data_IF_777268564722
#
_entry.id   IF_777268564722
#
_cell.length_a   1.000
_cell.length_b   1.000
_cell.length_c   1.000
_cell.angle_alpha   90.00
_cell.angle_beta   90.00
_cell.angle_gamma   90.00
#
_symmetry.space_group_name_H-M   'P 1'
#
loop_
_entity.id
_entity.type
_entity.pdbx_description
1 polymer ?
#
# COMPACT_ATOMS: atom_id res chain seq x y z
N UNK A 1 10.06 7.14 33.56
CA UNK A 1 11.02 5.42 33.74
C UNK A 1 11.51 5.14 32.26
N UNK A 2 12.50 4.27 32.51
CA UNK A 2 12.93 4.14 30.81
C UNK A 2 12.59 2.70 30.74
N UNK A 3 11.87 2.56 29.44
CA UNK A 3 10.99 1.34 29.24
C UNK A 3 12.53 0.48 28.91
N UNK A 4 12.56 -0.89 29.38
CA UNK A 4 13.62 -1.61 28.32
C UNK A 4 13.31 -1.87 27.22
N UNK A 5 14.79 -1.55 26.28
CA UNK A 5 15.13 -1.87 25.01
C UNK A 5 14.22 -2.99 24.14
N UNK A 6 13.75 -3.68 24.94
CA UNK A 6 13.43 -5.13 24.73
C UNK A 6 11.70 -4.96 24.42
N UNK A 7 11.06 -4.24 24.69
CA UNK A 7 9.63 -4.40 24.67
C UNK A 7 8.98 -3.53 23.13
N UNK A 8 8.40 -4.55 22.43
CA UNK A 8 7.91 -3.41 21.00
C UNK A 8 6.84 -2.41 21.61
N UNK A 9 7.08 -1.51 20.52
CA UNK A 9 6.28 -0.17 20.95
C UNK A 9 4.81 -0.55 21.37
N UNK A 10 3.92 0.36 22.07
CA UNK A 10 2.55 0.09 22.48
C UNK A 10 2.09 0.04 20.73
N UNK A 11 2.09 0.82 20.04
CA UNK A 11 1.07 0.25 19.39
C UNK A 11 1.22 -0.94 18.21
N UNK A 12 2.64 -1.52 18.61
CA UNK A 12 2.99 -3.20 17.97
C UNK A 12 2.18 -4.13 19.13
N UNK A 13 2.47 -3.44 20.17
CA UNK A 13 1.48 -4.48 21.24
C UNK A 13 0.28 -4.87 21.26
N UNK A 14 -0.77 -3.48 20.72
CA UNK A 14 -1.85 -3.67 20.43
C UNK A 14 -2.32 -4.58 18.81
N UNK A 15 -1.43 -3.64 18.18
CA UNK A 15 -1.26 -4.75 16.74
C UNK A 15 -1.70 -5.97 17.15
N UNK A 16 -0.54 -7.06 18.01
CA UNK A 16 -0.44 -8.21 18.42
C UNK A 16 -1.76 -8.58 18.95
N UNK A 17 -2.30 -7.62 20.05
CA UNK A 17 -3.74 -7.97 20.91
C UNK A 17 -4.91 -7.83 20.28
N UNK A 18 -4.82 -7.05 19.21
CA UNK A 18 -5.70 -6.98 17.94
C UNK A 18 -5.91 -8.61 17.00
N UNK A 19 -4.47 -8.79 16.64
CA UNK A 19 -4.58 -10.20 15.90
C UNK A 19 -4.76 -11.02 16.37
N UNK A 20 -4.57 -11.33 17.69
CA UNK A 20 -4.81 -12.45 18.41
C UNK A 20 -6.17 -12.44 19.07
N UNK A 21 -6.57 -11.60 19.03
CA UNK A 21 -8.25 -11.62 19.95
C UNK A 21 -9.05 -11.90 18.67
N UNK A 22 -8.82 -11.19 17.08
CA UNK A 22 -9.28 -11.65 15.81
C UNK A 22 -9.25 -13.04 15.43
N UNK A 23 -8.20 -13.30 15.86
CA UNK A 23 -7.71 -15.11 15.65
C UNK A 23 -8.58 -15.97 16.54
N UNK A 24 -8.44 -15.61 18.02
CA UNK A 24 -9.61 -16.41 19.05
C UNK A 24 -10.76 -16.47 18.79
N UNK A 25 -11.24 -14.95 18.77
CA UNK A 25 -12.40 -14.97 18.29
C UNK A 25 -12.87 -14.11 16.95
N UNK A 26 -13.10 -15.03 15.90
CA UNK A 26 -13.87 -14.42 14.97
C UNK A 26 -15.18 -13.90 14.44
N UNK A 27 -15.02 -12.88 14.01
CA UNK A 27 -16.66 -12.55 13.89
C UNK A 27 -17.44 -13.34 12.90
N UNK A 28 -18.80 -13.57 13.66
CA UNK A 28 -19.71 -13.97 12.87
C UNK A 28 -20.95 -13.73 12.71
N UNK A 29 -21.53 -13.24 10.93
CA UNK A 29 -22.81 -12.99 11.07
C UNK A 29 -22.91 -11.32 11.18
N UNK A 30 -23.54 -10.57 11.75
CA UNK A 30 -23.91 -9.13 12.39
C UNK A 30 -22.88 -8.74 12.56
N UNK A 31 -22.29 -9.22 12.96
CA UNK A 31 -20.39 -8.55 14.11
C UNK A 31 -19.59 -8.27 12.83
N UNK A 32 -19.56 -9.50 11.92
CA UNK A 32 -18.66 -9.49 10.98
C UNK A 32 -19.08 -8.73 9.75
N UNK A 33 -20.14 -8.20 9.54
CA UNK A 33 -20.97 -7.08 8.65
C UNK A 33 -20.70 -5.67 8.88
N UNK A 34 -20.52 -5.78 10.38
CA UNK A 34 -20.65 -4.21 11.13
C UNK A 34 -18.86 -3.90 11.03
N UNK A 35 -18.00 -4.94 11.06
CA UNK A 35 -16.49 -4.78 10.95
C UNK A 35 -16.14 -4.65 9.92
N UNK A 36 -16.69 -5.16 8.73
CA UNK A 36 -16.82 -4.86 7.18
C UNK A 36 -17.14 -3.53 6.71
N UNK A 37 -18.26 -2.86 7.81
CA UNK A 37 -18.49 -1.40 7.19
C UNK A 37 -17.44 -0.20 8.01
N UNK A 38 -17.18 -0.81 9.52
CA UNK A 38 -16.47 -0.16 9.99
C UNK A 38 -14.48 -0.09 9.56
N UNK A 39 -14.33 -0.96 8.77
CA UNK A 39 -13.41 -1.03 7.97
C UNK A 39 -13.09 -0.14 6.84
N UNK A 40 -14.14 -0.03 5.76
CA UNK A 40 -14.33 0.70 5.02
C UNK A 40 -14.59 1.89 5.15
N UNK A 41 -15.57 2.60 6.23
CA UNK A 41 -14.86 3.97 6.64
C UNK A 41 -13.46 4.59 7.15
N UNK A 42 -12.92 4.03 7.95
CA UNK A 42 -11.30 3.60 8.14
C UNK A 42 -10.74 3.99 6.96
N UNK A 43 -11.37 3.09 5.97
CA UNK A 43 -10.33 2.90 5.09
C UNK A 43 -10.50 4.43 3.86
N UNK A 44 -11.54 4.68 4.24
CA UNK A 44 -12.34 5.85 3.64
C UNK A 44 -11.95 7.22 4.07
N UNK A 45 -11.60 6.70 5.10
CA UNK A 45 -11.52 8.41 6.04
C UNK A 45 -9.64 8.49 6.12
N UNK A 46 -9.11 7.42 5.88
CA UNK A 46 -7.42 7.76 5.75
C UNK A 46 -7.04 7.99 4.95
N UNK A 47 -7.60 7.79 3.55
CA UNK A 47 -7.73 8.00 1.98
C UNK A 47 -8.19 9.99 2.20
N UNK A 48 -9.06 10.09 2.43
CA UNK A 48 -9.80 11.58 2.80
C UNK A 48 -8.10 12.22 3.71
N UNK A 49 -7.63 11.46 4.56
CA UNK A 49 -7.09 12.66 5.50
C UNK A 49 -5.82 12.72 4.18
N UNK A 50 -5.27 11.69 3.87
CA UNK A 50 -4.15 11.47 2.72
C UNK A 50 -4.38 12.35 1.74
N UNK A 51 -5.50 12.87 1.10
CA UNK A 51 -5.77 14.09 0.35
C UNK A 51 -5.54 14.95 0.60
N UNK A 52 -6.34 15.55 1.55
CA UNK A 52 -6.00 16.73 2.72
C UNK A 52 -4.56 17.07 3.30
N UNK A 53 -4.12 15.82 3.60
CA UNK A 53 -2.49 16.42 4.01
C UNK A 53 -1.92 16.88 2.48
N UNK A 54 -2.31 16.68 1.49
CA UNK A 54 -1.20 16.64 0.09
C UNK A 54 -1.51 18.67 -0.41
N UNK A 55 -0.14 18.78 0.53
CA UNK A 55 -0.31 20.34 0.21
C UNK A 55 -0.11 20.79 -1.19
N UNK A 56 -0.44 21.08 -2.11
CA UNK A 56 -0.12 21.75 -3.83
C UNK A 56 1.20 21.82 -3.70
N UNK A 57 2.12 22.82 -2.78
CA UNK A 57 3.52 22.84 -2.90
C UNK A 57 4.12 21.96 -2.63
N UNK A 58 4.22 20.69 -1.92
CA UNK A 58 4.40 19.68 -1.92
C UNK A 58 4.53 18.66 -3.10
N UNK A 59 3.47 19.29 -4.50
CA UNK A 59 3.27 18.09 -5.61
C UNK A 59 4.17 19.07 -6.29
N UNK A 60 4.14 20.28 -6.49
CA UNK A 60 5.08 21.26 -7.36
C UNK A 60 6.67 20.88 -7.23
N UNK A 61 7.16 20.93 -5.66
CA UNK A 61 8.30 20.89 -5.16
C UNK A 61 8.65 19.48 -5.66
N UNK A 62 8.04 18.61 -5.73
CA UNK A 62 7.81 16.94 -5.80
C UNK A 62 8.35 17.16 -8.13
N UNK A 63 7.53 17.97 -8.48
CA UNK A 63 8.11 17.72 -9.75
C UNK A 63 9.59 18.77 -10.27
N UNK A 64 10.00 19.34 -9.69
CA UNK A 64 11.43 19.84 -9.61
C UNK A 64 12.23 18.94 -9.85
N UNK A 65 12.36 17.91 -9.02
CA UNK A 65 13.10 16.41 -9.45
C UNK A 65 12.95 15.69 -10.33
N UNK A 66 12.24 15.98 -11.84
CA UNK A 66 11.44 14.78 -12.37
C UNK A 66 11.81 13.42 -12.64
N UNK A 67 13.36 13.45 -12.96
CA UNK A 67 14.36 12.27 -13.58
C UNK A 67 14.06 11.51 -12.56
N UNK A 68 14.29 12.14 -10.40
CA UNK A 68 14.31 11.16 -9.81
C UNK A 68 12.84 10.46 -9.24
N UNK A 69 11.98 10.87 -9.52
CA UNK A 69 10.75 10.87 -9.41
C UNK A 69 10.13 9.56 -10.58
N UNK A 70 10.76 9.88 -11.79
CA UNK A 70 10.66 8.93 -12.64
C UNK A 70 11.31 7.89 -12.30
N UNK A 71 12.49 7.85 -12.03
CA UNK A 71 13.86 6.53 -11.64
C UNK A 71 12.86 6.23 -10.58
N UNK A 72 12.33 6.23 -9.38
CA UNK A 72 11.89 5.63 -8.29
C UNK A 72 10.24 5.08 -8.96
N UNK A 73 9.54 5.40 -9.53
CA UNK A 73 8.22 5.18 -10.29
C UNK A 73 8.65 4.43 -11.25
N UNK A 74 9.48 4.03 -12.25
CA UNK A 74 9.66 3.22 -13.11
C UNK A 74 10.57 1.59 -11.83
N UNK A 75 11.44 2.03 -10.77
CA UNK A 75 11.77 0.74 -10.25
C UNK A 75 10.53 -0.10 -9.45
N UNK A 76 9.64 1.23 -8.73
CA UNK A 76 8.64 0.79 -8.05
C UNK A 76 7.47 -0.08 -9.24
N UNK A 77 7.23 0.30 -10.23
CA UNK A 77 6.06 -0.41 -10.73
C UNK A 77 6.48 -0.81 -12.13
N UNK A 78 7.86 -1.24 -12.49
CA UNK A 78 7.74 -1.52 -13.87
C UNK A 78 8.85 -2.62 -13.49
N UNK A 79 9.82 -2.22 -12.56
CA UNK A 79 11.29 -3.14 -12.44
C UNK A 79 10.98 -4.43 -11.48
N UNK A 80 10.47 -4.04 -10.20
CA UNK A 80 10.09 -4.60 -9.00
C UNK A 80 8.52 -5.94 -9.86
N UNK A 81 7.67 -5.11 -9.62
CA UNK A 81 7.40 -6.49 -10.73
C UNK A 81 7.63 -7.50 -11.70
N UNK A 82 8.38 -6.83 -12.72
CA UNK A 82 9.12 -7.90 -13.88
C UNK A 82 9.86 -8.68 -12.57
N UNK A 83 10.77 -8.22 -11.83
CA UNK A 83 11.37 -9.11 -11.11
C UNK A 83 10.53 -9.98 -10.26
N UNK A 84 9.19 -9.72 -9.88
CA UNK A 84 8.23 -10.56 -9.03
C UNK A 84 7.86 -11.68 -10.32
N UNK A 85 7.84 -11.23 -11.68
CA UNK A 85 7.34 -12.18 -12.40
C UNK A 85 8.30 -13.23 -12.69
N UNK A 86 9.48 -12.76 -12.80
CA UNK A 86 10.99 -13.78 -13.60
C UNK A 86 11.07 -14.46 -12.34
N UNK A 87 11.30 -14.10 -10.94
CA UNK A 87 11.33 -14.59 -9.85
C UNK A 87 10.61 -15.43 -9.94
N UNK A 88 8.78 -15.82 -9.69
CA UNK A 88 7.68 -16.72 -9.76
C UNK A 88 8.45 -18.28 -10.11
N UNK A 89 9.22 -18.76 -11.14
CA UNK A 89 9.57 -20.15 -10.72
C UNK A 89 10.49 -20.75 -9.79
N UNK A 90 11.50 -19.22 -9.16
CA UNK A 90 12.21 -19.48 -8.01
C UNK A 90 11.09 -20.00 -6.48
N UNK A 91 10.36 -18.70 -6.67
CA UNK A 91 9.44 -18.66 -5.91
C UNK A 91 8.54 -20.31 -5.34
N UNK A 92 8.18 -20.63 -6.82
CA UNK A 92 7.52 -21.94 -6.55
C UNK A 92 8.44 -23.71 -6.02
N UNK A 93 9.87 -23.34 -6.28
CA UNK A 93 10.65 -24.26 -4.89
C UNK A 93 10.44 -23.76 -4.12
N UNK A 94 10.24 -23.31 -3.45
CA UNK A 94 10.56 -22.60 -1.90
C UNK A 94 9.45 -22.27 -1.25
N UNK A 95 7.95 -22.12 -1.76
CA UNK A 95 7.11 -21.43 -1.33
C UNK A 95 6.20 -22.22 -1.70
N UNK A 96 4.93 -21.93 -0.75
CA UNK A 96 3.81 -22.59 -1.11
C UNK A 96 3.06 -21.97 -2.34
N UNK A 97 2.40 -22.23 -2.91
CA UNK A 97 1.32 -21.63 -3.91
C UNK A 97 0.70 -20.16 -3.64
N UNK A 98 0.39 -19.71 -2.22
CA UNK A 98 -0.33 -18.97 -1.84
C UNK A 98 0.48 -18.07 -1.28
N UNK A 99 1.59 -18.01 -0.66
CA UNK A 99 2.99 -17.32 -0.13
C UNK A 99 3.41 -17.00 -1.36
N UNK A 100 4.06 -17.63 -2.60
CA UNK A 100 4.33 -17.04 -3.72
C UNK A 100 3.67 -16.30 -4.65
N UNK A 101 2.21 -16.20 -4.30
CA UNK A 101 1.14 -15.17 -4.38
C UNK A 101 1.51 -13.92 -3.75
N UNK A 102 1.28 -14.26 -2.68
CA UNK A 102 1.67 -12.98 -1.43
C UNK A 102 3.31 -12.02 -1.92
N UNK A 103 3.58 -12.94 -2.27
CA UNK A 103 5.32 -12.52 -2.82
C UNK A 103 5.17 -11.49 -3.74
N UNK A 104 4.18 -12.24 -5.51
CA UNK A 104 4.55 -11.28 -6.00
C UNK A 104 3.34 -10.64 -5.66
N UNK A 105 2.76 -10.29 -5.13
CA UNK A 105 1.60 -8.94 -4.62
C UNK A 105 2.63 -8.24 -4.16
N UNK A 106 3.67 -8.49 -3.19
CA UNK A 106 4.46 -7.53 -2.39
C UNK A 106 5.37 -6.20 -3.67
N UNK A 107 5.60 -7.28 -4.51
CA UNK A 107 6.17 -6.59 -5.90
C UNK A 107 5.34 -5.57 -6.48
N UNK A 108 4.37 -5.57 -6.65
CA UNK A 108 3.36 -4.80 -7.22
C UNK A 108 2.94 -3.57 -6.10
N UNK A 109 3.13 -3.37 -5.05
CA UNK A 109 3.18 -2.10 -4.11
C UNK A 109 3.47 -1.29 -4.28
N UNK A 110 3.30 0.01 -3.58
CA UNK A 110 4.19 1.47 -3.76
C UNK A 110 4.78 1.64 -2.72
N UNK A 111 5.72 2.38 -2.97
CA UNK A 111 7.16 2.98 -2.16
C UNK A 111 6.21 3.29 -0.75
N UNK A 112 7.08 2.98 0.61
CA UNK A 112 6.29 3.19 1.70
C UNK A 112 7.24 4.79 2.54
N UNK A 113 6.67 5.48 2.65
CA UNK A 113 7.09 6.83 3.47
C UNK A 113 7.70 6.61 4.32
N UNK A 114 8.01 5.55 5.13
CA UNK A 114 8.10 5.63 6.58
C UNK A 114 10.09 4.91 6.03
N UNK A 115 9.62 4.08 5.48
CA UNK A 115 11.02 2.84 5.13
C UNK A 115 12.14 3.94 4.28
N UNK A 116 11.50 4.57 2.82
CA UNK A 116 12.00 5.92 2.51
C UNK A 116 12.41 6.90 3.03
N UNK A 117 12.16 7.10 4.63
CA UNK A 117 12.42 8.29 5.43
C UNK A 117 13.40 7.67 5.96
N UNK A 118 13.85 6.80 6.78
CA UNK A 118 14.38 6.26 7.61
C UNK A 118 15.60 5.57 6.76
N UNK A 119 15.35 5.07 5.48
CA UNK A 119 16.74 4.67 4.93
C UNK A 119 17.58 5.76 4.70
N UNK A 120 17.13 6.60 3.80
CA UNK A 120 17.65 7.62 3.06
C UNK A 120 18.11 8.63 4.56
N UNK A 121 17.67 8.89 5.82
CA UNK A 121 17.80 9.06 6.25
C UNK A 121 19.27 8.57 7.17
N UNK A 122 19.68 7.34 7.18
CA UNK A 122 20.62 6.76 7.52
C UNK A 122 22.08 6.83 6.35
N UNK A 123 21.23 7.02 5.00
CA UNK A 123 22.63 7.15 4.11
C UNK A 123 22.83 8.40 3.79
N UNK A 124 22.46 9.60 4.80
CA UNK A 124 22.23 11.54 4.94
C UNK A 124 22.15 11.67 3.25
N UNK A 125 20.96 11.26 2.86
CA UNK A 125 20.19 11.38 1.57
C UNK A 125 19.27 12.69 1.59
N UNK A 126 18.59 13.14 0.78
CA UNK A 126 17.66 14.27 0.87
C UNK A 126 16.24 13.39 1.23
N UNK A 127 15.90 13.26 2.42
CA UNK A 127 14.75 13.10 2.75
C UNK A 127 13.73 13.51 2.28
N UNK A 128 13.36 15.27 1.97
CA UNK A 128 12.44 15.61 1.55
C UNK A 128 11.94 15.23 0.16
N UNK A 129 13.39 14.93 -0.38
CA UNK A 129 13.29 14.57 -1.77
C UNK A 129 12.32 12.74 -1.90
N UNK A 130 13.06 11.90 -0.69
CA UNK A 130 12.55 10.58 -0.87
C UNK A 130 10.78 11.23 -0.27
N UNK A 131 10.53 11.65 0.61
CA UNK A 131 9.27 11.88 1.35
C UNK A 131 8.02 12.30 -0.43
N UNK A 132 8.83 13.17 -1.07
CA UNK A 132 8.06 13.73 -2.13
C UNK A 132 8.00 11.98 -2.99
N UNK A 133 8.65 11.47 -3.11
CA UNK A 133 8.83 10.38 -4.36
C UNK A 133 7.80 9.67 -3.71
N UNK A 134 7.68 8.94 -2.46
CA UNK A 134 7.28 8.02 -1.88
C UNK A 134 5.97 8.53 -1.66
N UNK A 135 5.12 9.84 -1.55
CA UNK A 135 4.30 10.36 -1.90
C UNK A 135 4.06 10.19 -3.35
N UNK A 136 4.26 10.63 -4.21
CA UNK A 136 3.81 10.55 -5.92
C UNK A 136 3.65 9.03 -5.65
N UNK A 137 4.54 8.01 -5.53
CA UNK A 137 4.40 6.82 -5.58
C UNK A 137 2.88 6.47 -5.08
N UNK A 138 2.73 6.62 -4.18
CA UNK A 138 1.31 6.52 -3.10
C UNK A 138 0.17 6.54 -3.75
N UNK A 139 0.29 7.70 -4.56
CA UNK A 139 -0.55 8.52 -5.67
C UNK A 139 -1.15 7.81 -6.77
N UNK A 140 0.28 7.38 -7.05
CA UNK A 140 0.36 6.42 -8.55
C UNK A 140 -0.33 5.07 -8.51
N UNK A 141 0.35 4.52 -7.43
CA UNK A 141 -0.33 3.36 -6.77
C UNK A 141 -1.85 3.03 -6.70
N UNK A 142 -2.44 3.94 -6.11
CA UNK A 142 -3.76 3.88 -6.20
C UNK A 142 -4.26 3.53 -7.05
N UNK A 143 -4.09 3.92 -8.46
CA UNK A 143 -4.44 3.07 -9.70
C UNK A 143 -3.94 2.07 -11.11
N UNK A 144 -2.57 2.62 -10.34
CA UNK A 144 -1.50 1.33 -10.62
C UNK A 144 -1.62 0.17 -9.93
N UNK A 145 -1.38 -0.17 -9.01
CA UNK A 145 -1.47 -1.40 -7.93
C UNK A 145 -2.86 -1.98 -8.20
N UNK A 146 -4.04 -2.31 -8.75
CA UNK A 146 -5.10 -2.12 -8.51
C UNK A 146 -4.90 -3.16 -10.29
N UNK A 147 -4.58 -2.57 -11.04
CA UNK A 147 -4.34 -2.85 -12.72
C UNK A 147 -3.54 -3.71 -12.57
N UNK A 148 -1.93 -3.96 -11.68
CA UNK A 148 -0.86 -4.93 -11.74
C UNK A 148 -1.48 -5.99 -11.11
N UNK A 149 -2.17 -5.82 -10.04
CA UNK A 149 -2.44 -6.99 -8.87
C UNK A 149 -3.40 -7.99 -10.37
N UNK A 150 -4.25 -7.37 -10.49
CA UNK A 150 -5.29 -8.10 -11.64
C UNK A 150 -4.41 -8.51 -13.26
N UNK A 151 -4.03 -8.12 -13.36
CA UNK A 151 -2.76 -8.23 -14.45
C UNK A 151 -1.44 -9.22 -14.08
N UNK A 152 -0.95 -9.59 -13.17
CA UNK A 152 0.14 -10.07 -12.65
C UNK A 152 -0.13 -11.31 -11.41
N UNK A 153 -1.09 -10.59 -10.69
CA UNK A 153 -1.40 -11.73 -9.49
C UNK A 153 -2.35 -13.05 -9.63
N UNK A 154 -3.71 -12.09 -10.16
CA UNK A 154 -4.84 -13.03 -9.82
C UNK A 154 -5.13 -12.57 -11.45
N UNK A 155 -4.30 -13.16 -12.80
CA UNK A 155 -5.27 -13.27 -13.86
C UNK A 155 -5.92 -14.35 -14.00
N UNK A 156 -7.40 -13.55 -14.38
CA UNK A 156 -8.63 -14.22 -14.69
C UNK A 156 -9.61 -14.81 -13.55
N UNK A 157 -8.99 -14.74 -12.29
CA UNK A 157 -9.85 -15.22 -11.11
C UNK A 157 -10.87 -14.39 -9.83
N UNK A 158 -11.28 -13.42 -10.99
CA UNK A 158 -12.34 -12.38 -10.00
C UNK A 158 -13.82 -13.16 -10.49
N UNK A 159 -13.79 -14.40 -10.21
CA UNK A 159 -14.74 -14.96 -10.01
C UNK A 159 -16.09 -14.07 -10.25
N UNK A 160 -16.72 -14.02 -11.81
CA UNK A 160 -18.37 -14.01 -12.02
C UNK A 160 -19.12 -11.98 -12.29
N UNK A 161 -17.38 -11.20 -11.78
CA UNK A 161 -17.36 -9.98 -12.39
C UNK A 161 -15.75 -9.29 -13.16
N UNK A 162 -16.14 -8.73 -13.96
CA UNK A 162 -15.39 -8.36 -15.62
C UNK A 162 -14.66 -7.44 -14.40
N UNK A 163 -13.10 -8.35 -14.50
CA UNK A 163 -11.67 -7.81 -13.75
C UNK A 163 -11.78 -6.22 -13.47
N UNK A 164 -12.13 -5.39 -15.04
CA UNK A 164 -12.64 -4.05 -14.87
C UNK A 164 -13.55 -3.93 -13.96
N UNK A 165 -14.17 -4.11 -13.55
CA UNK A 165 -15.59 -4.02 -12.69
C UNK A 165 -15.04 -3.77 -11.15
N UNK A 166 -14.03 -5.32 -10.60
CA UNK A 166 -13.19 -5.09 -9.69
C UNK A 166 -12.20 -4.10 -9.58
N UNK A 167 -11.64 -3.36 -10.55
CA UNK A 167 -10.60 -2.55 -10.71
C UNK A 167 -11.55 -0.72 -10.19
N UNK A 168 -12.46 -0.79 -11.16
CA UNK A 168 -13.41 0.21 -11.36
C UNK A 168 -14.07 0.71 -9.32
N UNK A 169 -14.37 -0.57 -9.21
CA UNK A 169 -14.90 -0.17 -7.52
C UNK A 169 -14.04 0.14 -6.64
N UNK A 170 -12.91 -0.81 -6.59
CA UNK A 170 -11.35 -0.69 -5.74
C UNK A 170 -10.96 0.99 -6.29
N UNK A 171 -11.13 1.44 -7.10
CA UNK A 171 -11.10 2.74 -7.96
C UNK A 171 -11.72 4.20 -7.02
N UNK A 172 -12.99 3.43 -7.51
CA UNK A 172 -13.84 4.71 -6.97
C UNK A 172 -13.42 4.56 -5.05
N UNK A 173 -13.60 3.31 -4.52
CA UNK A 173 -13.92 3.32 -2.88
C UNK A 173 -12.65 3.92 -2.24
N UNK A 174 -11.41 4.29 -3.50
CA UNK A 174 -10.67 5.19 -2.24
C UNK A 174 -10.14 5.83 -3.46
N UNK A 175 -10.53 6.61 -4.69
CA UNK A 175 -10.79 7.83 -4.95
C UNK A 175 -11.36 9.12 -4.74
N UNK A 176 -12.88 8.32 -4.49
CA UNK A 176 -13.58 9.42 -4.04
C UNK A 176 -12.89 10.31 -3.01
N UNK A 177 -13.07 9.28 -1.65
CA UNK A 177 -12.50 9.78 -0.61
C UNK A 177 -11.26 10.73 -0.44
N UNK A 178 -10.43 10.32 -1.55
CA UNK A 178 -8.98 11.08 -1.89
C UNK A 178 -9.15 12.81 -1.98
N UNK A 179 -10.31 12.48 -3.11
CA UNK A 179 -10.59 13.30 -4.18
C UNK A 179 -11.16 14.17 -3.08
N UNK A 180 -12.20 14.31 -2.39
CA UNK A 180 -12.52 15.18 -1.63
C UNK A 180 -11.72 15.50 -0.09
N UNK A 181 -11.03 14.79 0.04
CA UNK A 181 -9.52 15.45 0.84
C UNK A 181 -9.33 16.50 0.26
N UNK A 182 -8.88 16.30 -1.58
CA UNK A 182 -8.10 17.07 -1.63
C UNK A 182 -8.93 18.53 -1.71
N UNK A 183 -10.30 18.72 -1.61
CA UNK A 183 -11.02 19.92 -2.34
C UNK A 183 -11.23 20.50 -0.70
N UNK A 184 -10.66 20.46 -0.10
CA UNK A 184 -10.73 21.08 1.63
C UNK A 184 -9.17 21.33 1.91
#
# INVERSE_FOLDING_TARGET
>A
MQRPRFLPDNFTLILIAVVTLASLLPARGAVAQGFEWLTTAAIALLFFMHGAKLSRANVVAGLSHWRLHLLVLAFTFALFPLLGVLLKPVFGWFLNPELALGMLFLCVLPATVQSAIAFTGMGRGNVAAAVCSASASSLIGVFLTPLLVSWLVVPGEVAGTSTWDAVLHIMQQLMLPFALGQLM
#
